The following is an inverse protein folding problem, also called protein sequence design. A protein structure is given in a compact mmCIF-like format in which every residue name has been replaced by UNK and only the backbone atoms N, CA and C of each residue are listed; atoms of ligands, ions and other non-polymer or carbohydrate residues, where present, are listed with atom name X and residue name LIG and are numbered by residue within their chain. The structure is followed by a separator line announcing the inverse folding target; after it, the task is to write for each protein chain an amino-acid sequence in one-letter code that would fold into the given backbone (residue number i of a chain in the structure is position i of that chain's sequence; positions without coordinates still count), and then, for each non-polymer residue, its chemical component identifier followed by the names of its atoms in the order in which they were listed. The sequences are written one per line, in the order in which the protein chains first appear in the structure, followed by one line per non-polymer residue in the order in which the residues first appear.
data_IF_801102477642
#
_entry.id   IF_801102477642
#
_cell.length_a   1.000
_cell.length_b   1.000
_cell.length_c   1.000
_cell.angle_alpha   90.00
_cell.angle_beta   90.00
_cell.angle_gamma   90.00
#
_symmetry.space_group_name_H-M   'P 1'
#
loop_
_entity.id
_entity.type
_entity.pdbx_description
1 polymer ?
#
# COMPACT_ATOMS: atom_id res chain seq x y z
N UNK A 1 -12.92 53.20 -30.13
CA UNK A 1 -12.66 52.34 -28.57
C UNK A 1 -11.26 52.02 -28.43
N UNK A 2 -10.27 52.56 -27.82
CA UNK A 2 -8.76 52.11 -27.62
C UNK A 2 -8.60 51.41 -26.49
N UNK A 3 -8.08 49.44 -26.10
CA UNK A 3 -8.18 49.41 -25.40
C UNK A 3 -6.35 49.13 -25.47
N UNK A 4 -5.49 49.59 -24.12
CA UNK A 4 -3.80 48.87 -23.98
C UNK A 4 -4.04 47.90 -22.82
N UNK A 5 -3.75 46.53 -22.89
CA UNK A 5 -3.64 45.32 -21.49
C UNK A 5 -1.83 45.36 -22.25
N UNK A 6 -2.15 44.75 -20.15
CA UNK A 6 -0.40 44.28 -20.10
C UNK A 6 -0.51 43.16 -20.40
N UNK A 7 0.87 42.34 -20.29
CA UNK A 7 1.11 41.09 -20.80
C UNK A 7 1.87 40.17 -19.84
N UNK A 8 2.38 38.85 -19.16
CA UNK A 8 3.79 38.91 -19.19
C UNK A 8 4.21 38.37 -20.28
N UNK A 9 5.84 38.09 -19.94
CA UNK A 9 6.77 37.65 -20.98
C UNK A 9 6.36 36.23 -21.81
N UNK A 10 5.54 35.32 -21.29
CA UNK A 10 5.65 34.57 -22.19
C UNK A 10 4.34 34.74 -22.75
N UNK A 11 2.54 35.48 -22.66
CA UNK A 11 2.48 35.75 -23.16
C UNK A 11 2.66 36.83 -24.33
N UNK A 12 3.48 38.02 -24.23
CA UNK A 12 3.96 38.70 -24.97
C UNK A 12 5.05 38.08 -25.75
N UNK A 13 5.62 37.21 -25.65
CA UNK A 13 6.75 36.08 -26.54
C UNK A 13 5.74 35.37 -27.60
N UNK A 14 4.57 34.98 -27.53
CA UNK A 14 3.16 34.17 -27.81
C UNK A 14 2.34 35.05 -28.96
N UNK A 15 2.09 36.49 -28.16
CA UNK A 15 1.92 37.31 -29.10
C UNK A 15 2.49 37.80 -30.50
N UNK A 16 3.90 37.78 -29.72
CA UNK A 16 4.77 38.01 -31.16
C UNK A 16 5.30 37.51 -32.19
N UNK A 17 5.23 35.92 -31.33
CA UNK A 17 5.17 34.91 -32.83
C UNK A 17 3.93 34.57 -33.59
N UNK A 18 2.65 34.86 -32.57
CA UNK A 18 1.58 34.78 -33.55
C UNK A 18 1.78 35.19 -34.78
N UNK A 19 1.92 37.00 -34.12
CA UNK A 19 1.50 38.22 -34.97
C UNK A 19 3.09 38.28 -35.93
N UNK A 20 4.05 37.69 -35.81
CA UNK A 20 4.98 37.63 -36.92
C UNK A 20 4.59 36.18 -38.10
N UNK A 21 3.31 35.29 -38.12
CA UNK A 21 3.33 34.51 -38.57
C UNK A 21 1.29 34.73 -39.33
N UNK A 22 0.55 35.78 -38.62
CA UNK A 22 -0.55 36.61 -38.75
C UNK A 22 -0.74 37.77 -40.39
N UNK A 23 0.45 38.69 -39.97
CA UNK A 23 0.06 39.38 -40.49
C UNK A 23 -0.03 40.48 -39.85
N UNK A 24 -0.68 42.15 -40.18
CA UNK A 24 -1.01 43.29 -39.74
C UNK A 24 -1.96 43.33 -38.43
N UNK A 25 -2.96 41.85 -38.13
CA UNK A 25 -4.24 42.32 -37.58
C UNK A 25 -3.42 41.56 -36.11
N UNK A 26 -2.96 42.47 -35.67
CA UNK A 26 -2.72 42.17 -34.28
C UNK A 26 -3.43 42.02 -33.03
N UNK A 27 -4.58 42.65 -33.15
CA UNK A 27 -5.81 42.70 -32.59
C UNK A 27 -6.12 41.07 -32.43
N UNK A 28 -6.02 40.26 -33.96
CA UNK A 28 -6.37 38.93 -33.48
C UNK A 28 -5.59 37.64 -33.18
N UNK A 29 -3.95 38.36 -33.48
CA UNK A 29 -2.98 37.43 -32.53
C UNK A 29 -3.20 37.61 -31.04
N UNK A 30 -3.28 38.64 -30.76
CA UNK A 30 -3.57 39.04 -29.22
C UNK A 30 -4.90 38.22 -28.35
N UNK A 31 -5.81 38.13 -29.28
CA UNK A 31 -7.37 37.37 -29.05
C UNK A 31 -7.03 35.69 -28.69
N UNK A 32 -6.43 35.08 -30.18
CA UNK A 32 -5.96 34.15 -29.80
C UNK A 32 -4.80 33.35 -28.81
N UNK A 33 -3.92 34.55 -28.67
CA UNK A 33 -2.88 34.60 -27.42
C UNK A 33 -3.87 34.48 -25.79
N UNK A 34 -4.68 35.35 -25.99
CA UNK A 34 -5.68 35.16 -24.56
C UNK A 34 -6.61 33.84 -24.82
N UNK A 35 -6.89 33.42 -26.02
CA UNK A 35 -7.75 32.02 -25.82
C UNK A 35 -6.86 31.07 -25.65
N UNK A 36 -5.68 30.80 -25.83
CA UNK A 36 -4.67 30.35 -25.68
C UNK A 36 -4.38 29.96 -24.12
N UNK A 37 -3.59 31.15 -23.38
CA UNK A 37 -3.77 31.45 -22.30
C UNK A 37 -5.12 30.65 -21.65
N UNK A 38 -5.76 30.84 -21.54
CA UNK A 38 -7.39 30.63 -20.62
C UNK A 38 -7.13 29.13 -21.11
N UNK A 39 -6.83 28.21 -22.12
CA UNK A 39 -6.69 27.03 -22.34
C UNK A 39 -5.66 26.34 -21.68
N UNK A 40 -5.11 26.81 -21.49
CA UNK A 40 -3.37 26.64 -20.67
C UNK A 40 -4.33 26.80 -19.47
N UNK A 41 -4.55 27.84 -18.81
CA UNK A 41 -5.14 27.78 -17.54
C UNK A 41 -6.16 26.81 -16.88
N UNK A 42 -7.10 26.43 -17.54
CA UNK A 42 -7.91 25.44 -17.69
C UNK A 42 -7.38 24.14 -17.39
N UNK A 43 -6.35 23.82 -18.33
CA UNK A 43 -5.22 22.44 -18.22
C UNK A 43 -4.72 22.56 -16.80
N UNK A 44 -3.84 23.49 -16.50
CA UNK A 44 -3.48 23.58 -15.40
C UNK A 44 -3.70 23.31 -14.04
N UNK A 45 -5.08 23.86 -14.12
CA UNK A 45 -6.45 23.35 -12.90
C UNK A 45 -6.71 22.40 -12.86
N UNK A 46 -6.81 21.99 -14.14
CA UNK A 46 -7.24 20.20 -14.18
C UNK A 46 -6.34 19.00 -13.91
N UNK A 47 -5.50 19.48 -14.08
CA UNK A 47 -4.13 18.74 -13.91
C UNK A 47 -3.39 18.77 -12.18
N UNK A 48 -3.80 19.59 -11.66
CA UNK A 48 -3.73 19.78 -10.57
C UNK A 48 -5.16 19.71 -9.35
N UNK A 49 -5.81 19.38 -10.13
CA UNK A 49 -7.35 18.95 -9.46
C UNK A 49 -6.93 17.20 -9.12
N UNK A 50 -6.51 16.67 -10.72
CA UNK A 50 -5.98 15.19 -10.82
C UNK A 50 -5.26 14.88 -10.00
N UNK A 51 -3.45 15.86 -10.37
CA UNK A 51 -2.86 15.29 -9.03
C UNK A 51 -2.75 15.50 -7.52
N UNK A 52 -3.86 16.04 -6.76
CA UNK A 52 -4.59 16.27 -5.64
C UNK A 52 -4.95 14.59 -5.73
N UNK A 53 -6.03 14.27 -6.37
CA UNK A 53 -7.21 13.20 -6.50
C UNK A 53 -6.04 11.86 -6.52
N UNK A 54 -4.85 11.75 -6.96
CA UNK A 54 -4.00 10.66 -6.92
C UNK A 54 -3.12 10.89 -6.13
N UNK A 55 -2.57 11.89 -5.49
CA UNK A 55 -2.55 11.81 -4.03
C UNK A 55 -2.93 11.35 -2.91
N UNK A 56 -4.73 11.90 -2.94
CA UNK A 56 -5.78 10.93 -2.25
C UNK A 56 -5.23 10.05 -2.44
N UNK A 57 -5.64 9.05 -3.32
CA UNK A 57 -5.78 7.73 -3.42
C UNK A 57 -4.25 6.66 -3.26
N UNK A 58 -3.12 7.63 -3.01
CA UNK A 58 -2.15 6.63 -2.83
C UNK A 58 -2.13 6.77 -1.55
N UNK A 59 -2.42 8.01 -0.44
CA UNK A 59 -2.32 8.07 1.19
C UNK A 59 -3.39 6.97 1.38
N UNK A 60 -4.60 7.03 0.92
CA UNK A 60 -5.69 5.58 0.90
C UNK A 60 -4.98 4.04 0.52
N UNK A 61 -4.49 3.49 -0.24
CA UNK A 61 -3.25 2.43 -0.89
C UNK A 61 -2.45 2.28 -0.07
N UNK A 62 -1.53 3.68 0.69
CA UNK A 62 -0.62 2.96 1.76
C UNK A 62 -1.27 2.45 2.67
N UNK A 63 -1.94 3.34 3.59
CA UNK A 63 -2.84 2.93 4.66
C UNK A 63 -3.41 2.03 4.35
N UNK A 64 -4.28 1.51 3.82
CA UNK A 64 -4.95 -0.24 3.25
C UNK A 64 -3.82 -1.22 3.53
N UNK A 65 -2.73 -0.97 2.78
CA UNK A 65 -1.48 -2.12 2.68
C UNK A 65 -0.70 -2.07 4.07
N UNK A 66 -0.96 -1.08 4.65
CA UNK A 66 -0.77 -1.34 6.27
C UNK A 66 -1.26 -1.75 7.01
N UNK A 67 -2.18 -1.50 7.23
CA UNK A 67 -3.39 -2.49 7.60
C UNK A 67 -3.13 -4.18 7.25
N UNK A 68 -3.59 -4.32 5.68
CA UNK A 68 -3.55 -5.59 5.54
C UNK A 68 -2.16 -6.05 5.99
N UNK A 69 -0.89 -5.79 5.69
CA UNK A 69 0.43 -6.44 6.49
C UNK A 69 0.41 -6.35 8.01
N UNK A 70 -0.15 -5.46 8.79
CA UNK A 70 -0.56 -5.51 10.21
C UNK A 70 -1.48 -6.66 10.37
N UNK A 71 -2.48 -7.30 9.79
CA UNK A 71 -3.58 -8.31 9.84
C UNK A 71 -2.94 -9.60 9.48
N UNK A 72 -2.15 -9.58 7.87
CA UNK A 72 -1.22 -10.66 7.96
C UNK A 72 -0.71 -11.28 8.60
N UNK A 73 0.34 -10.55 9.69
CA UNK A 73 1.24 -10.77 10.86
C UNK A 73 0.38 -11.27 11.54
N UNK A 74 -0.67 -11.02 12.40
CA UNK A 74 -1.70 -11.31 13.34
C UNK A 74 -2.14 -12.77 12.77
N UNK A 75 -2.47 -13.05 11.79
CA UNK A 75 -3.03 -13.83 11.25
C UNK A 75 -1.94 -15.33 11.36
N UNK A 76 -0.19 -14.98 11.08
CA UNK A 76 0.52 -15.80 11.06
C UNK A 76 0.60 -16.46 12.38
N UNK A 77 0.83 -15.25 13.31
CA UNK A 77 0.88 -15.27 14.98
C UNK A 77 0.18 -16.52 15.09
N UNK A 78 -1.42 -15.83 15.24
CA UNK A 78 -2.38 -17.33 15.21
C UNK A 78 -2.13 -19.03 14.98
N UNK A 79 -1.72 -18.73 13.57
CA UNK A 79 -1.48 -20.00 13.09
C UNK A 79 -0.29 -20.53 13.63
N UNK A 80 1.47 -19.90 13.98
CA UNK A 80 2.13 -20.64 15.07
C UNK A 80 1.63 -21.02 15.81
N UNK A 81 0.51 -19.88 16.96
CA UNK A 81 0.23 -20.27 18.26
C UNK A 81 -0.36 -21.92 17.80
N UNK A 82 -1.91 -21.73 17.22
CA UNK A 82 -2.25 -22.89 16.91
C UNK A 82 -1.87 -24.45 16.31
N UNK A 83 -0.37 -24.15 15.89
CA UNK A 83 0.46 -24.65 15.77
C UNK A 83 1.26 -25.65 16.54
N UNK A 84 1.72 -24.83 17.47
CA UNK A 84 2.14 -25.41 18.78
C UNK A 84 1.47 -26.13 19.90
N UNK A 85 -0.07 -25.73 19.51
CA UNK A 85 -0.82 -26.23 20.43
C UNK A 85 -1.52 -27.52 20.08
N UNK A 86 -1.66 -27.53 18.71
CA UNK A 86 -1.79 -28.95 17.80
C UNK A 86 -0.83 -29.88 18.77
N UNK A 87 0.77 -29.65 18.02
CA UNK A 87 1.57 -30.56 18.68
C UNK A 87 1.95 -31.13 19.85
N UNK A 88 1.76 -29.86 21.10
CA UNK A 88 1.38 -30.26 22.35
C UNK A 88 -0.06 -31.29 22.41
N UNK A 89 -0.84 -31.12 21.73
CA UNK A 89 -2.17 -32.11 22.36
C UNK A 89 -1.88 -33.29 21.39
N UNK A 90 -0.87 -33.33 20.22
CA UNK A 90 -0.68 -34.40 19.73
C UNK A 90 0.29 -35.07 20.69
N UNK A 91 1.42 -34.90 20.87
CA UNK A 91 2.50 -35.11 21.96
C UNK A 91 1.64 -35.91 23.68
N UNK A 92 1.11 -35.13 24.24
CA UNK A 92 -0.17 -35.66 24.92
C UNK A 92 -0.66 -36.95 24.70
N UNK A 93 -1.43 -36.66 23.07
CA UNK A 93 -2.63 -37.80 22.61
C UNK A 93 -1.60 -39.11 22.83
N UNK A 94 -0.13 -39.12 22.33
CA UNK A 94 0.99 -39.87 22.09
C UNK A 94 1.56 -40.66 23.48
N UNK A 95 1.59 -39.79 24.27
CA UNK A 95 2.07 -40.27 25.89
C UNK A 95 0.46 -41.30 26.68
N UNK A 96 -0.44 -40.75 26.17
CA UNK A 96 -1.70 -41.50 26.75
C UNK A 96 -1.59 -42.95 25.95
N UNK A 97 -1.40 -42.79 24.70
CA UNK A 97 -1.19 -44.01 23.80
C UNK A 97 -0.29 -45.28 24.21
N UNK A 98 1.10 -44.38 24.85
CA UNK A 98 2.12 -45.02 25.29
C UNK A 98 1.51 -45.90 26.44
N UNK A 99 0.92 -44.72 27.48
CA UNK A 99 0.23 -45.28 29.01
C UNK A 99 -0.79 -46.26 28.98
N UNK A 100 -1.34 -46.55 27.94
CA UNK A 100 -2.72 -47.19 27.23
C UNK A 100 -1.75 -48.55 26.65
N UNK A 101 -0.67 -48.30 26.00
CA UNK A 101 -0.35 -49.78 25.73
C UNK A 101 0.99 -50.76 26.71
N UNK A 102 1.36 -49.85 27.44
CA UNK A 102 2.35 -50.63 28.46
C UNK A 102 1.18 -51.25 29.44
N UNK A 103 2.12 -52.56 29.52
CA UNK A 103 1.44 -53.65 30.12
C UNK A 103 1.86 -52.99 31.70
N UNK A 104 1.06 -53.87 32.83
CA UNK A 104 0.91 -53.63 34.04
C UNK A 104 1.84 -53.60 34.62
N UNK A 105 3.46 -54.45 34.02
CA UNK A 105 4.26 -54.30 35.20
C UNK A 105 5.11 -52.90 34.41
N UNK A 106 5.39 -52.81 33.44
CA UNK A 106 5.97 -50.72 32.70
C UNK A 106 5.28 -50.41 33.41
N UNK A 107 3.54 -50.55 33.32
CA UNK A 107 3.69 -49.06 34.08
C UNK A 107 3.56 -49.33 35.53
N UNK A 108 3.78 -49.78 36.37
CA UNK A 108 3.95 -49.73 37.80
C UNK A 108 5.76 -49.62 37.91
N UNK A 109 6.75 -49.95 37.10
CA UNK A 109 7.95 -49.47 36.70
C UNK A 109 7.83 -48.12 36.78
N UNK A 110 7.06 -47.31 35.99
CA UNK A 110 6.91 -46.02 35.13
C UNK A 110 6.18 -45.38 36.59
N UNK A 111 5.78 -45.55 37.45
CA UNK A 111 5.27 -45.44 38.86
C UNK A 111 6.04 -45.08 40.12
N UNK A 112 7.12 -45.84 40.17
CA UNK A 112 8.18 -45.76 41.08
C UNK A 112 9.17 -45.12 40.53
N UNK A 113 9.60 -44.63 39.14
CA UNK A 113 10.95 -44.62 38.10
C UNK A 113 10.72 -43.22 37.47
N UNK A 114 9.27 -43.28 37.31
CA UNK A 114 8.80 -41.82 36.34
C UNK A 114 9.01 -42.38 34.58
N UNK A 115 8.27 -41.97 33.80
CA UNK A 115 8.46 -42.26 32.40
C UNK A 115 9.70 -41.15 31.57
N UNK A 116 10.48 -42.45 30.97
CA UNK A 116 11.93 -41.17 30.19
C UNK A 116 11.76 -40.33 28.91
N UNK A 117 11.65 -39.38 29.35
CA UNK A 117 11.37 -38.59 27.90
C UNK A 117 12.27 -38.36 26.97
N UNK A 118 12.50 -39.24 25.52
CA UNK A 118 13.30 -39.11 24.63
C UNK A 118 14.72 -37.95 24.67
N UNK A 119 14.48 -37.24 25.70
CA UNK A 119 15.81 -36.31 25.79
C UNK A 119 16.86 -36.57 26.17
N UNK A 120 17.01 -38.10 27.11
CA UNK A 120 18.00 -38.53 28.34
C UNK A 120 18.31 -39.52 27.26
N UNK A 121 19.50 -39.03 25.86
CA UNK A 121 20.53 -40.38 25.96
C UNK A 121 21.52 -38.92 25.11
N UNK A 122 22.19 -38.49 26.34
CA UNK A 122 23.89 -37.83 25.67
C UNK A 122 24.80 -39.09 25.67
#
# INVERSE_FOLDING_TARGET
MRTSVSLNNELASYVDEVTSSAGDNNAEAIRDALRHGREQAERADSLESEAERLRERIEELEEERDRLKTEKRRVLEQHEETTELLQYVEQERAAEQQWREAGLLTRAKWRVVGMPTPESNT
#
